data_IF_653380257786
#
_entry.id   IF_653380257786
#
_cell.length_a   1.000
_cell.length_b   1.000
_cell.length_c   1.000
_cell.angle_alpha   90.00
_cell.angle_beta   90.00
_cell.angle_gamma   90.00
#
_symmetry.space_group_name_H-M   'P 1'
#
loop_
_entity.id
_entity.type
_entity.pdbx_description
1 polymer ?
#
# COMPACT_ATOMS: atom_id res chain seq x y z
N UNK A 1 22.44 30.53 -4.35
CA UNK A 1 21.70 30.61 -4.88
C UNK A 1 21.07 29.08 -4.16
N UNK A 2 20.74 28.79 -3.32
CA UNK A 2 19.98 27.52 -3.38
C UNK A 2 18.85 26.91 -4.06
N UNK A 3 18.98 26.19 -4.82
CA UNK A 3 17.67 25.85 -5.73
C UNK A 3 16.79 24.94 -4.57
N UNK A 4 15.72 25.71 -4.48
CA UNK A 4 14.98 25.06 -3.42
C UNK A 4 14.13 24.11 -4.12
N UNK A 5 14.70 23.07 -4.49
CA UNK A 5 14.42 21.90 -5.37
C UNK A 5 12.24 21.70 -4.41
N UNK A 6 11.50 22.11 -4.43
CA UNK A 6 10.35 21.63 -4.28
C UNK A 6 10.45 20.39 -4.89
N UNK A 7 10.38 19.35 -4.34
CA UNK A 7 10.80 18.08 -4.79
C UNK A 7 8.68 17.99 -5.01
N UNK A 8 8.29 18.23 -5.83
CA UNK A 8 7.07 17.71 -6.76
C UNK A 8 6.18 16.73 -5.79
N UNK A 9 5.38 17.00 -4.66
CA UNK A 9 4.69 15.91 -3.86
C UNK A 9 4.70 14.48 -4.55
N UNK A 10 5.24 13.36 -4.71
CA UNK A 10 5.33 11.68 -4.79
C UNK A 10 4.34 11.36 -4.17
N UNK A 11 3.31 10.41 -4.58
CA UNK A 11 2.78 9.49 -3.78
C UNK A 11 2.42 8.22 -4.31
N UNK A 12 3.73 7.47 -3.21
CA UNK A 12 4.13 5.97 -3.66
C UNK A 12 2.64 5.10 -2.97
N UNK A 13 2.19 4.22 -3.87
CA UNK A 13 1.31 3.12 -3.69
C UNK A 13 2.38 1.98 -3.03
N UNK A 14 1.62 1.45 -2.10
CA UNK A 14 2.66 0.02 -1.59
C UNK A 14 1.64 -0.92 -1.19
N UNK A 15 1.59 -2.26 -1.94
CA UNK A 15 1.04 -3.30 -1.17
C UNK A 15 1.50 -4.09 -1.13
N UNK A 16 0.98 -4.41 0.86
CA UNK A 16 1.09 -5.12 1.94
C UNK A 16 0.48 -6.25 1.78
N UNK A 17 1.38 -7.75 1.22
CA UNK A 17 0.40 -9.09 1.16
C UNK A 17 0.95 -9.67 2.83
N UNK A 18 -0.48 -10.05 2.97
CA UNK A 18 -0.29 -10.74 4.33
C UNK A 18 -0.63 -12.13 3.77
N UNK A 19 0.50 -12.42 3.54
CA UNK A 19 0.70 -14.15 3.28
C UNK A 19 0.79 -15.16 4.32
N UNK A 20 -0.32 -15.75 4.61
CA UNK A 20 -0.23 -17.00 5.17
C UNK A 20 1.03 -18.05 4.84
N UNK A 21 2.16 -18.04 5.62
CA UNK A 21 3.27 -19.53 5.09
C UNK A 21 3.49 -19.86 5.97
N UNK A 22 2.53 -21.51 5.28
CA UNK A 22 2.63 -22.87 5.66
C UNK A 22 1.94 -22.70 7.47
N UNK A 23 0.73 -23.46 7.32
CA UNK A 23 0.35 -24.23 8.72
C UNK A 23 1.18 -24.86 9.18
N UNK A 24 2.19 -24.49 10.56
CA UNK A 24 3.01 -26.02 10.89
C UNK A 24 2.01 -25.62 12.38
N UNK A 25 2.36 -26.94 13.01
CA UNK A 25 2.06 -27.23 14.45
C UNK A 25 1.93 -27.13 15.87
N UNK A 26 2.55 -25.03 15.23
CA UNK A 26 2.88 -24.41 15.98
C UNK A 26 1.73 -23.04 15.89
N UNK A 27 1.46 -22.88 14.89
CA UNK A 27 0.19 -21.85 14.72
C UNK A 27 0.93 -21.06 13.02
N UNK A 28 -0.15 -20.41 12.87
CA UNK A 28 0.18 -19.65 11.46
C UNK A 28 1.15 -18.76 11.48
N UNK A 29 2.23 -19.02 10.70
CA UNK A 29 2.83 -18.20 10.10
C UNK A 29 2.65 -17.24 9.37
N UNK A 30 2.32 -15.73 9.50
CA UNK A 30 2.19 -14.78 8.59
C UNK A 30 3.48 -13.70 7.94
N UNK A 31 3.62 -14.06 6.34
CA UNK A 31 4.66 -13.33 6.02
C UNK A 31 4.24 -11.82 5.18
N UNK A 32 4.57 -11.10 5.92
CA UNK A 32 3.91 -9.50 5.92
C UNK A 32 5.03 -8.77 4.72
N UNK A 33 5.08 -8.66 3.52
CA UNK A 33 5.87 -8.50 2.48
C UNK A 33 5.10 -6.85 1.67
N UNK A 34 6.11 -5.69 1.73
CA UNK A 34 5.57 -4.51 1.13
C UNK A 34 6.55 -4.37 0.01
N UNK A 35 5.23 -4.32 -1.01
CA UNK A 35 6.25 -4.08 -2.38
C UNK A 35 5.21 -2.73 -2.78
N UNK A 36 6.76 -1.81 -2.68
CA UNK A 36 6.13 -0.47 -4.14
C UNK A 36 5.85 -1.30 -5.23
N UNK A 37 4.70 -0.47 -5.18
CA UNK A 37 3.94 -0.89 -6.48
C UNK A 37 4.18 0.06 -7.75
N UNK A 38 4.05 1.42 -7.20
CA UNK A 38 3.78 2.75 -8.26
C UNK A 38 3.89 4.23 -7.80
N UNK A 39 4.30 5.05 -8.11
CA UNK A 39 4.84 6.47 -7.60
C UNK A 39 3.82 7.16 -8.76
N UNK A 40 3.13 8.25 -8.26
CA UNK A 40 2.37 9.15 -9.04
C UNK A 40 2.68 10.31 -8.43
N UNK A 41 2.31 11.79 -9.34
CA UNK A 41 2.40 13.22 -8.87
C UNK A 41 1.27 13.05 -8.19
N UNK A 42 0.26 13.27 -8.57
CA UNK A 42 -0.71 13.28 -8.50
C UNK A 42 -2.09 12.08 -7.22
N UNK A 43 -2.08 12.87 -5.67
CA UNK A 43 -2.71 11.99 -4.52
C UNK A 43 -3.78 11.37 -5.20
N UNK A 44 -5.07 11.84 -6.09
CA UNK A 44 -6.24 11.39 -6.60
C UNK A 44 -6.18 10.44 -7.73
N UNK A 45 -5.14 10.61 -8.50
CA UNK A 45 -4.63 9.18 -9.31
C UNK A 45 -4.00 7.83 -8.55
N UNK A 46 -3.16 8.41 -7.48
CA UNK A 46 -2.71 7.05 -6.78
C UNK A 46 -3.80 6.50 -5.67
N UNK A 47 -4.72 6.89 -5.53
CA UNK A 47 -5.98 6.93 -4.84
C UNK A 47 -6.66 6.01 -5.48
N UNK A 48 -6.76 6.21 -6.54
CA UNK A 48 -7.43 5.64 -7.59
C UNK A 48 -7.15 4.43 -8.32
N UNK A 49 -5.75 4.47 -8.33
CA UNK A 49 -5.29 3.29 -8.82
C UNK A 49 -4.81 2.22 -7.60
N UNK A 50 -5.03 2.88 -5.98
CA UNK A 50 -5.18 2.11 -5.01
C UNK A 50 -6.36 0.94 -5.28
N UNK A 51 -7.54 1.93 -5.47
CA UNK A 51 -9.11 1.34 -5.37
C UNK A 51 -8.98 0.69 -6.20
N UNK A 52 -8.57 0.28 -7.46
CA UNK A 52 -8.74 -0.76 -8.44
C UNK A 52 -7.74 -1.24 -8.57
N UNK A 53 -6.83 -1.65 -8.05
CA UNK A 53 -5.82 -2.59 -7.79
C UNK A 53 -6.61 -3.65 -6.93
N UNK A 54 -6.60 -5.34 -7.70
CA UNK A 54 -6.89 -6.21 -6.72
C UNK A 54 -6.33 -7.01 -6.32
N UNK A 55 -7.41 -6.94 -4.74
CA UNK A 55 -7.04 -7.23 -3.81
C UNK A 55 -7.39 -8.35 -3.33
N UNK A 56 -6.40 -9.40 -2.85
CA UNK A 56 -6.68 -10.99 -2.24
C UNK A 56 -7.45 -10.45 -0.91
N UNK A 57 -7.39 -10.93 -0.54
CA UNK A 57 -8.32 -11.21 0.93
C UNK A 57 -7.44 -11.37 2.04
N UNK A 58 -6.84 -10.21 2.94
CA UNK A 58 -5.75 -10.12 4.24
C UNK A 58 -5.00 -9.14 3.21
N UNK A 59 -4.80 -9.02 1.66
CA UNK A 59 -3.89 -7.81 1.41
C UNK A 59 -4.48 -6.55 1.62
N UNK A 60 -3.58 -5.57 1.87
CA UNK A 60 -4.00 -4.11 2.04
C UNK A 60 -3.24 -3.37 0.95
N UNK A 61 -3.59 -1.84 0.69
CA UNK A 61 -2.31 -1.01 -0.17
C UNK A 61 -3.00 0.69 0.13
N UNK A 62 -1.52 0.84 0.84
CA UNK A 62 -1.65 2.37 1.50
C UNK A 62 -0.66 2.95 0.44
N UNK A 63 -1.43 4.00 0.29
CA UNK A 63 -0.92 5.41 -0.60
C UNK A 63 0.32 6.49 0.39
N UNK A 64 1.04 6.50 0.23
CA UNK A 64 2.35 7.51 1.22
C UNK A 64 2.81 8.21 0.33
N UNK A 65 2.95 9.41 0.49
CA UNK A 65 3.93 10.56 0.03
C UNK A 65 5.54 9.96 0.92
N UNK A 66 6.57 11.07 -0.17
CA UNK A 66 7.77 10.77 -0.26
C UNK A 66 8.04 11.01 1.42
N UNK A 67 7.38 11.49 2.25
CA UNK A 67 7.74 11.91 3.52
C UNK A 67 7.17 10.50 4.72
N UNK A 68 6.59 9.52 4.15
CA UNK A 68 6.31 8.85 4.31
C UNK A 68 4.48 8.55 5.11
N UNK A 69 4.00 9.73 5.26
CA UNK A 69 2.49 10.16 5.32
C UNK A 69 1.50 8.98 4.71
N UNK A 70 0.05 7.96 5.59
CA UNK A 70 -0.34 7.81 4.74
C UNK A 70 -1.65 8.00 4.62
N UNK A 71 -2.29 8.41 3.49
CA UNK A 71 -2.94 9.68 3.30
C UNK A 71 -4.17 8.34 2.81
N UNK A 72 -4.60 7.52 2.00
CA UNK A 72 -5.45 6.02 2.23
C UNK A 72 -5.16 4.79 2.27
N UNK A 73 -6.01 4.22 3.06
CA UNK A 73 -5.75 2.86 3.07
C UNK A 73 -7.15 1.77 2.83
N UNK A 74 -6.84 0.49 1.61
CA UNK A 74 -7.52 0.03 0.90
C UNK A 74 -7.70 -1.21 1.42
N UNK A 75 -8.24 -1.73 1.94
CA UNK A 75 -7.83 -2.66 2.77
C UNK A 75 -9.28 -4.04 1.94
N UNK A 76 -8.29 -5.60 1.61
CA UNK A 76 -9.47 -6.67 0.45
C UNK A 76 -10.72 -7.60 1.95
N UNK A 77 -10.48 -6.68 3.26
CA UNK A 77 -11.12 -7.34 4.11
C UNK A 77 -12.58 -7.11 3.03
N UNK A 78 -13.39 -7.85 3.13
CA UNK A 78 -14.61 -8.37 2.66
C UNK A 78 -15.97 -8.18 3.56
N UNK A 79 -16.08 -7.00 4.41
CA UNK A 79 -16.89 -7.18 5.67
C UNK A 79 -18.50 -7.84 5.25
N UNK A 80 -18.39 -9.35 5.59
CA UNK A 80 -19.38 -9.71 5.52
C UNK A 80 -20.08 -9.70 7.18
N UNK A 81 -21.25 -9.03 7.04
CA UNK A 81 -21.94 -8.84 8.39
C UNK A 81 -23.07 -9.75 8.50
#
# INVERSE_FOLDING_TARGET
MLENIQSMPSYTVYASSLRRRNENEKGVSLDYSNNRVQSFRDKDQAINFARRFRLQQGDAIYVCDDTGTVFSLVDGRERRY
#
